data_IF_329068991098
#
_entry.id   IF_329068991098
#
_cell.length_a   1.000
_cell.length_b   1.000
_cell.length_c   1.000
_cell.angle_alpha   90.00
_cell.angle_beta   90.00
_cell.angle_gamma   90.00
#
_symmetry.space_group_name_H-M   'P 1'
#
loop_
_entity.id
_entity.type
_entity.pdbx_description
1 polymer ?
#
# COMPACT_ATOMS: atom_id res chain seq x y z
N UNK A 1 -14.36 -13.47 10.02
CA UNK A 1 -12.34 -13.34 8.83
C UNK A 1 -12.01 -12.42 10.08
N UNK A 2 -10.93 -13.79 10.27
CA UNK A 2 -9.47 -12.69 11.30
C UNK A 2 -8.54 -11.96 10.37
N UNK A 3 -7.97 -10.74 11.69
CA UNK A 3 -7.59 -9.70 10.90
C UNK A 3 -6.13 -9.85 11.65
N UNK A 4 -5.57 -10.55 11.73
CA UNK A 4 -4.06 -10.83 12.04
C UNK A 4 -3.03 -10.28 12.09
N UNK A 5 -2.80 -9.67 10.52
CA UNK A 5 -1.64 -8.82 9.70
C UNK A 5 -1.70 -7.75 9.70
N UNK A 6 -0.40 -6.69 10.27
CA UNK A 6 -0.28 -5.36 9.63
C UNK A 6 -0.16 -5.63 8.19
N UNK A 7 -0.23 -4.60 7.11
CA UNK A 7 -0.02 -4.54 5.83
C UNK A 7 0.33 -2.99 5.53
N UNK A 8 1.68 -2.77 5.29
CA UNK A 8 1.86 -1.83 4.86
C UNK A 8 1.86 -1.76 2.98
N UNK A 9 1.37 -0.99 1.94
CA UNK A 9 1.43 -1.11 1.10
C UNK A 9 1.86 0.18 0.31
N UNK A 10 3.17 0.55 -0.41
CA UNK A 10 3.07 2.14 -0.66
C UNK A 10 3.06 1.68 -2.34
N UNK A 11 2.79 2.54 -3.62
CA UNK A 11 2.84 2.77 -4.63
C UNK A 11 3.44 4.39 -5.23
N UNK A 12 4.17 3.93 -6.00
CA UNK A 12 5.02 5.68 -6.98
C UNK A 12 3.04 6.29 -7.41
N UNK A 13 3.30 7.56 -7.19
CA UNK A 13 1.83 8.08 -7.82
C UNK A 13 1.54 7.84 -9.40
N UNK A 14 2.70 7.78 -10.57
CA UNK A 14 1.92 7.38 -11.75
C UNK A 14 1.38 5.73 -11.88
N UNK A 15 1.25 5.21 -9.95
CA UNK A 15 0.61 3.61 -10.44
C UNK A 15 -0.24 3.38 -9.38
N UNK A 16 -0.58 4.63 -9.03
CA UNK A 16 -1.77 4.69 -7.30
C UNK A 16 -3.16 4.68 -8.15
N UNK A 17 -3.59 5.04 -9.65
CA UNK A 17 -4.94 4.10 -9.81
C UNK A 17 -4.77 3.06 -10.96
N UNK A 18 -3.36 2.17 -11.19
CA UNK A 18 -3.52 0.70 -11.06
C UNK A 18 -3.34 -0.07 -9.86
N UNK A 19 -3.18 0.44 -8.72
CA UNK A 19 -3.28 -0.42 -7.44
C UNK A 19 -4.64 -0.23 -7.01
N UNK A 20 -5.18 0.78 -7.22
CA UNK A 20 -6.53 1.00 -6.79
C UNK A 20 -8.18 0.29 -7.68
N UNK A 21 -7.31 0.05 -8.37
CA UNK A 21 -7.68 -0.47 -10.07
C UNK A 21 -7.90 -1.96 -9.72
N UNK A 22 -6.94 -2.19 -9.13
CA UNK A 22 -6.45 -4.24 -8.07
C UNK A 22 -7.15 -4.14 -7.25
N UNK A 23 -7.07 -3.45 -6.02
CA UNK A 23 -8.20 -3.20 -5.05
C UNK A 23 -9.56 -3.89 -5.48
N UNK A 24 -10.07 -2.80 -6.51
CA UNK A 24 -11.41 -2.99 -6.93
C UNK A 24 -11.85 -4.56 -7.69
N UNK A 25 -10.53 -4.91 -7.88
CA UNK A 25 -11.07 -6.72 -8.82
C UNK A 25 -10.96 -7.64 -7.69
N UNK A 26 -10.32 -7.29 -6.45
CA UNK A 26 -10.39 -8.35 -5.34
C UNK A 26 -11.33 -8.09 -4.44
N UNK A 27 -12.11 -6.83 -4.52
CA UNK A 27 -13.16 -6.60 -3.44
C UNK A 27 -13.27 -5.61 -2.46
N UNK A 28 -12.08 -4.75 -2.79
CA UNK A 28 -11.95 -3.44 -1.68
C UNK A 28 -12.59 -2.03 -2.31
N UNK A 29 -12.68 -1.19 -1.98
CA UNK A 29 -13.60 0.27 -2.14
C UNK A 29 -12.65 0.75 -2.99
N UNK A 30 -11.46 0.70 -3.22
CA UNK A 30 -10.79 1.34 -4.50
C UNK A 30 -10.02 2.59 -4.22
N UNK A 31 -10.04 2.98 -3.04
CA UNK A 31 -10.31 4.18 -2.37
C UNK A 31 -8.60 4.52 -1.40
N UNK A 32 -7.77 3.61 -1.12
CA UNK A 32 -7.31 2.83 0.19
C UNK A 32 -6.30 3.18 0.00
N UNK A 33 -5.79 4.08 -0.82
CA UNK A 33 -4.18 4.66 -1.25
C UNK A 33 -4.20 6.09 -0.81
N UNK A 34 -4.79 6.42 0.75
CA UNK A 34 -5.17 7.68 1.07
C UNK A 34 -3.94 8.63 1.49
N UNK A 35 -2.66 8.32 1.67
CA UNK A 35 -1.18 8.37 2.62
C UNK A 35 -0.70 9.27 1.40
N UNK A 36 -0.40 10.21 1.20
CA UNK A 36 0.14 11.21 0.48
C UNK A 36 1.72 11.05 1.32
N UNK A 37 2.60 10.51 0.30
CA UNK A 37 4.32 10.31 0.56
C UNK A 37 5.15 11.19 -0.27
N UNK A 38 6.38 11.79 0.34
CA UNK A 38 7.76 12.55 -0.63
C UNK A 38 8.73 12.01 0.67
N UNK A 39 9.71 12.23 0.18
CA UNK A 39 11.43 11.50 0.69
C UNK A 39 10.99 13.04 1.76
N UNK A 40 10.67 14.36 1.45
CA UNK A 40 11.34 15.42 2.15
C UNK A 40 9.83 16.09 2.89
N UNK A 41 8.82 15.23 3.21
CA UNK A 41 7.11 15.76 3.39
C UNK A 41 6.92 16.72 2.88
N UNK A 42 7.65 17.03 1.70
CA UNK A 42 6.62 18.44 1.13
C UNK A 42 5.66 17.81 0.10
N UNK A 43 5.14 18.78 -0.46
CA UNK A 43 4.07 18.68 -1.91
C UNK A 43 4.72 18.94 -3.33
N UNK A 44 5.01 18.15 -4.30
CA UNK A 44 3.67 17.32 -4.50
C UNK A 44 4.08 15.67 -3.85
N UNK A 45 3.16 14.73 -3.61
CA UNK A 45 3.61 13.17 -3.11
C UNK A 45 3.98 12.77 -4.26
N UNK A 46 5.09 12.19 -4.17
CA UNK A 46 5.79 10.87 -5.06
C UNK A 46 5.43 9.23 -4.55
N UNK A 47 4.69 8.99 -3.93
CA UNK A 47 4.58 8.12 -3.41
C UNK A 47 2.69 8.01 -2.25
N UNK A 48 2.06 6.87 -2.31
CA UNK A 48 0.98 6.67 -1.72
C UNK A 48 0.79 5.42 -1.32
N UNK A 49 0.36 5.41 0.39
CA UNK A 49 0.30 4.29 1.17
C UNK A 49 -0.74 3.96 1.67
N UNK A 50 -1.23 2.67 1.92
CA UNK A 50 -2.29 2.28 2.44
C UNK A 50 -1.63 0.99 3.65
N UNK A 51 -2.04 1.62 4.89
CA UNK A 51 -2.17 0.87 5.97
C UNK A 51 -3.37 0.26 6.67
N UNK A 52 -3.57 -0.48 6.52
CA UNK A 52 -4.58 -1.88 7.10
C UNK A 52 -3.88 -2.97 7.69
N UNK A 53 -5.32 -3.78 8.63
CA UNK A 53 -5.02 -4.66 8.88
C UNK A 53 -5.67 -5.58 7.85
N UNK A 54 -4.83 -7.26 7.53
CA UNK A 54 -5.42 -7.58 6.24
C UNK A 54 -5.60 -8.91 7.02
N UNK A 55 -6.47 -9.64 6.03
CA UNK A 55 -6.95 -11.63 6.58
C UNK A 55 -5.80 -12.53 5.33
N UNK A 56 -5.48 -13.32 5.98
CA UNK A 56 -4.65 -14.24 5.27
C UNK A 56 -5.28 -14.51 3.87
N UNK A 57 -6.52 -14.58 3.62
CA UNK A 57 -7.26 -14.14 2.13
C UNK A 57 -6.40 -13.76 1.41
N UNK A 58 -6.40 -12.04 1.70
CA UNK A 58 -5.63 -11.19 1.36
C UNK A 58 -4.93 -11.22 1.04
N UNK A 59 -3.28 -11.45 1.52
CA UNK A 59 -2.45 -12.12 1.34
C UNK A 59 -1.82 -12.84 0.82
N UNK A 60 -2.69 -13.86 0.39
CA UNK A 60 -3.15 -15.35 -0.75
C UNK A 60 -3.13 -14.34 -1.97
N UNK A 61 -3.55 -13.68 -1.59
CA UNK A 61 -4.10 -12.78 -3.20
C UNK A 61 -3.10 -12.21 -3.82
N UNK A 62 -2.39 -11.54 -2.57
CA UNK A 62 -1.53 -10.17 -2.95
C UNK A 62 0.19 -11.34 -3.25
N UNK A 63 0.31 -12.31 -2.47
CA UNK A 63 1.27 -13.14 -2.71
C UNK A 63 1.17 -13.96 -4.15
N UNK A 64 0.28 -13.45 -4.68
CA UNK A 64 -0.12 -13.83 -7.02
C UNK A 64 -0.74 -15.79 -6.58
N UNK A 65 -0.99 -16.08 -5.40
CA UNK A 65 -1.38 -17.52 -5.16
C UNK A 65 -3.39 -17.28 -5.97
N UNK A 66 -3.59 -16.35 -5.78
CA UNK A 66 -5.15 -16.17 -6.30
C UNK A 66 -5.19 -16.48 -7.66
N UNK A 67 -6.27 -16.72 -7.91
CA UNK A 67 -6.51 -16.74 -9.19
C UNK A 67 -7.23 -16.21 -10.61
N UNK A 68 -7.02 -14.57 -9.88
CA UNK A 68 -7.43 -13.84 -11.03
C UNK A 68 -6.69 -12.52 -10.72
N UNK A 69 -5.84 -11.66 -11.93
CA UNK A 69 -5.13 -10.64 -11.62
C UNK A 69 -4.25 -10.74 -11.90
N UNK A 70 -2.74 -12.16 -12.24
CA UNK A 70 -1.56 -12.53 -11.81
C UNK A 70 -0.55 -11.59 -12.66
N UNK A 71 -0.81 -11.07 -13.69
CA UNK A 71 -0.30 -10.15 -15.08
C UNK A 71 -0.26 -9.03 -14.67
N UNK A 72 -1.27 -8.18 -14.30
CA UNK A 72 -1.72 -6.87 -13.50
C UNK A 72 -0.66 -6.89 -12.32
N UNK A 73 -1.36 -7.52 -11.04
CA UNK A 73 -0.34 -7.56 -10.00
C UNK A 73 0.87 -7.71 -10.45
N UNK A 74 1.51 -8.86 -10.98
CA UNK A 74 3.19 -8.78 -11.11
C UNK A 74 3.33 -7.74 -11.61
N UNK A 75 2.75 -6.44 -12.82
CA UNK A 75 3.76 -5.47 -13.00
C UNK A 75 3.91 -4.35 -11.61
N UNK A 76 2.32 -4.26 -10.65
CA UNK A 76 2.51 -3.25 -9.29
C UNK A 76 3.42 -4.30 -8.58
N UNK A 77 3.22 -5.47 -8.52
CA UNK A 77 4.43 -5.89 -7.75
C UNK A 77 5.62 -5.62 -7.60
N UNK A 78 6.44 -5.31 -9.12
CA UNK A 78 7.28 -5.43 -9.10
C UNK A 78 8.23 -3.49 -8.29
N UNK A 79 7.07 -2.84 -8.14
CA UNK A 79 7.18 -1.44 -7.91
C UNK A 79 6.55 -1.32 -7.05
N UNK A 80 6.01 -1.74 -6.33
CA UNK A 80 5.11 -1.49 -5.02
C UNK A 80 6.21 -1.94 -3.74
N UNK A 81 6.01 -1.23 -2.74
CA UNK A 81 6.81 -2.03 -1.34
C UNK A 81 5.65 -2.24 -1.30
N UNK A 82 5.73 -3.51 -0.50
CA UNK A 82 4.81 -4.99 0.23
C UNK A 82 5.80 -5.26 1.81
N UNK A 83 4.79 -5.04 3.02
CA UNK A 83 5.24 -5.25 4.51
C UNK A 83 4.22 -5.53 5.01
N UNK A 84 4.31 -6.58 5.61
CA UNK A 84 3.34 -7.30 6.59
C UNK A 84 4.13 -7.58 7.99
N UNK A 85 3.16 -7.49 8.82
CA UNK A 85 3.66 -7.90 9.83
C UNK A 85 2.52 -8.31 11.15
N UNK A 86 2.76 -9.01 12.28
CA UNK A 86 1.52 -9.49 12.82
C UNK A 86 1.13 -8.56 13.65
N UNK A 87 1.61 -7.48 13.85
CA UNK A 87 1.14 -6.04 14.83
C UNK A 87 1.87 -4.93 13.64
N UNK A 88 0.44 -3.86 14.05
CA UNK A 88 0.43 -2.41 13.77
C UNK A 88 1.56 -1.94 14.09
N UNK A 89 2.03 -1.94 15.55
CA UNK A 89 2.94 -1.12 16.68
C UNK A 89 4.14 -0.72 15.84
N UNK A 90 4.15 0.50 15.95
CA UNK A 90 5.28 0.93 14.79
C UNK A 90 5.69 0.64 13.74
N UNK A 91 4.91 -0.40 13.00
CA UNK A 91 4.92 -0.93 11.31
C UNK A 91 5.15 0.02 10.47
N UNK A 92 4.59 0.72 10.06
CA UNK A 92 4.68 2.30 8.91
C UNK A 92 4.99 2.88 9.62
N UNK A 93 5.79 3.71 10.56
CA UNK A 93 6.41 4.34 10.80
C UNK A 93 8.06 4.01 10.25
N UNK A 94 8.62 2.35 10.30
CA UNK A 94 9.36 1.72 10.42
C UNK A 94 9.66 1.17 8.91
N UNK A 95 8.72 0.96 7.97
CA UNK A 95 8.68 0.70 6.21
C UNK A 95 8.56 2.62 6.18
N UNK A 96 8.29 3.34 6.39
CA UNK A 96 8.47 5.00 5.85
C UNK A 96 9.88 5.16 5.98
N UNK A 97 10.78 4.84 7.00
CA UNK A 97 12.27 5.09 7.60
C UNK A 97 13.04 3.93 6.50
N UNK A 98 12.35 3.11 6.30
CA UNK A 98 13.63 2.07 5.44
C UNK A 98 13.53 2.76 3.91
N UNK A 99 12.04 2.96 3.80
CA UNK A 99 11.90 3.61 2.21
C UNK A 99 12.09 5.26 2.06
N UNK A 100 12.91 5.99 2.96
CA UNK A 100 13.55 7.07 2.75
C UNK A 100 12.09 8.26 2.67
N UNK A 101 10.88 7.54 3.32
CA UNK A 101 9.34 8.39 2.53
C UNK A 101 9.40 9.19 3.71
N UNK A 102 8.26 10.36 4.06
CA UNK A 102 7.55 10.98 5.04
C UNK A 102 6.06 11.22 4.42
N UNK A 103 5.56 11.59 5.82
CA UNK A 103 3.95 12.04 5.34
C UNK A 103 4.10 13.12 4.79
N UNK A 104 3.49 13.32 3.33
CA UNK A 104 3.37 14.77 2.81
C UNK A 104 2.23 15.49 3.97
N UNK A 105 2.44 16.86 4.85
CA UNK A 105 1.85 17.69 5.13
C UNK A 105 1.06 18.70 4.13
N UNK A 106 0.10 18.49 4.64
CA UNK A 106 -0.64 19.91 3.52
C UNK A 106 -0.58 21.44 4.23
N UNK A 107 0.32 21.91 3.18
CA UNK A 107 0.20 23.51 4.00
C UNK A 107 -0.91 23.84 4.17
N UNK A 108 -1.62 24.19 5.39
CA UNK A 108 -2.61 24.61 5.80
C UNK A 108 -3.24 26.00 5.03
N UNK A 109 -4.08 25.51 4.66
CA UNK A 109 -4.61 26.80 3.82
C UNK A 109 -4.92 28.05 4.54
#
# INVERSE_FOLDING_TARGET
MSYSHSVVLIVPQQHKADAEAFGLSIGNSGAEYNVPLSTDGAEPATHYALHAFASERFLDELSGNGQGGQEAFAALNAVMTISVRPSMTGHFGDVLAAEGLQRVIPLEA
#
